data_IF_247167214045
#
_entry.id   IF_247167214045
#
_cell.length_a   1.000
_cell.length_b   1.000
_cell.length_c   1.000
_cell.angle_alpha   90.00
_cell.angle_beta   90.00
_cell.angle_gamma   90.00
#
_symmetry.space_group_name_H-M   'P 1'
#
loop_
_entity.id
_entity.type
_entity.pdbx_description
1 polymer ?
#
# COMPACT_ATOMS: atom_id res chain seq x y z
N UNK A 1 0.69 61.73 41.82
CA UNK A 1 0.39 60.35 40.94
C UNK A 1 1.02 59.52 40.81
N UNK A 2 0.39 58.24 42.26
CA UNK A 2 1.57 57.22 42.42
C UNK A 2 0.58 56.16 41.05
N UNK A 3 2.24 55.38 40.88
CA UNK A 3 1.40 54.03 39.45
C UNK A 3 1.61 53.01 41.01
N UNK A 4 0.38 52.13 40.65
CA UNK A 4 0.43 50.78 41.43
C UNK A 4 1.41 49.91 40.21
N UNK A 5 2.15 49.55 40.46
CA UNK A 5 2.92 48.27 40.11
C UNK A 5 2.28 46.54 40.36
N UNK A 6 0.97 46.38 39.38
CA UNK A 6 0.38 44.82 39.89
C UNK A 6 1.62 43.98 39.27
N UNK A 7 2.16 42.93 40.09
CA UNK A 7 3.52 41.86 39.64
C UNK A 7 2.48 40.30 39.56
N UNK A 8 2.28 40.12 38.31
CA UNK A 8 1.12 38.68 38.04
C UNK A 8 2.43 37.87 38.01
N UNK A 9 2.32 36.81 39.03
CA UNK A 9 3.25 35.42 38.65
C UNK A 9 2.23 34.29 37.85
N UNK A 10 3.11 34.30 36.89
CA UNK A 10 2.61 33.33 35.89
C UNK A 10 3.45 31.43 36.45
N UNK A 11 2.30 30.82 37.16
CA UNK A 11 2.84 29.96 37.71
C UNK A 11 2.44 28.86 36.18
N UNK A 12 4.20 29.14 35.91
CA UNK A 12 4.27 27.51 34.78
C UNK A 12 4.05 26.19 35.62
N UNK A 13 2.89 25.82 35.15
CA UNK A 13 2.41 24.42 35.55
C UNK A 13 3.40 23.93 33.78
N UNK A 14 4.54 23.20 34.50
CA UNK A 14 5.28 22.14 33.80
C UNK A 14 4.08 21.20 33.46
N UNK A 15 3.45 20.87 32.48
CA UNK A 15 2.24 19.83 32.72
C UNK A 15 3.37 18.47 32.00
N UNK A 16 2.96 17.26 32.83
CA UNK A 16 3.86 16.03 33.00
C UNK A 16 3.45 15.91 31.68
N UNK A 17 4.16 16.08 30.50
CA UNK A 17 3.22 15.20 29.05
C UNK A 17 3.21 13.87 29.51
N UNK A 18 2.14 13.18 29.12
CA UNK A 18 1.98 11.19 29.68
C UNK A 18 2.81 10.34 29.09
N UNK A 19 4.06 9.76 29.77
CA UNK A 19 4.30 8.79 29.14
C UNK A 19 3.55 7.84 27.88
N UNK A 20 4.37 8.14 26.69
CA UNK A 20 3.87 7.41 25.63
C UNK A 20 3.74 5.54 25.95
N UNK A 21 2.39 5.15 25.72
CA UNK A 21 2.52 3.40 25.53
C UNK A 21 3.66 3.11 25.23
N UNK A 22 3.67 1.82 26.10
CA UNK A 22 4.59 0.75 25.69
C UNK A 22 4.07 -0.13 24.42
N UNK A 23 4.40 -0.84 23.63
CA UNK A 23 3.88 -1.68 22.60
C UNK A 23 2.71 -2.83 23.24
N UNK A 24 3.10 -3.27 24.22
CA UNK A 24 2.49 -3.70 25.65
C UNK A 24 0.89 -3.36 26.01
N UNK A 25 1.14 -2.25 26.01
CA UNK A 25 0.21 -0.71 26.37
C UNK A 25 -0.88 -1.54 25.61
N UNK A 26 0.04 -0.58 24.47
CA UNK A 26 -1.24 -0.20 23.34
C UNK A 26 -1.78 -1.43 22.49
N UNK A 27 -1.23 -2.57 22.64
CA UNK A 27 -1.88 -3.84 21.75
C UNK A 27 -2.86 -4.70 22.70
N UNK A 28 -2.49 -4.38 24.42
CA UNK A 28 -3.98 -4.80 25.24
C UNK A 28 -5.27 -3.54 25.07
N UNK A 29 -4.80 -2.03 24.88
CA UNK A 29 -5.94 -1.59 24.66
C UNK A 29 -6.31 -1.39 22.95
N UNK A 30 -5.97 -1.93 22.27
CA UNK A 30 -6.05 -2.05 21.20
C UNK A 30 -7.09 -3.82 21.19
N UNK A 31 -6.68 -4.61 21.49
CA UNK A 31 -8.07 -5.86 22.29
C UNK A 31 -8.72 -5.78 22.98
N UNK A 32 -8.71 -4.70 23.59
CA UNK A 32 -10.16 -4.26 24.42
C UNK A 32 -11.04 -3.50 22.83
N UNK A 33 -10.65 -2.72 22.83
CA UNK A 33 -11.44 -1.89 21.79
C UNK A 33 -12.60 -3.03 20.90
N UNK A 34 -11.67 -3.81 20.37
CA UNK A 34 -11.84 -5.10 19.56
C UNK A 34 -12.98 -6.19 19.97
N UNK A 35 -12.37 -6.64 20.86
CA UNK A 35 -13.98 -7.01 22.47
C UNK A 35 -15.03 -6.19 22.33
N UNK A 36 -14.81 -5.13 22.96
CA UNK A 36 -15.82 -4.19 22.85
C UNK A 36 -16.85 -3.92 21.51
N UNK A 37 -16.22 -3.85 20.17
CA UNK A 37 -16.68 -3.75 19.42
C UNK A 37 -17.12 -4.99 18.67
N UNK A 38 -16.89 -6.49 19.08
CA UNK A 38 -17.06 -7.57 18.31
C UNK A 38 -16.89 -8.68 19.52
N UNK A 39 -17.98 -8.83 20.42
CA UNK A 39 -17.61 -9.79 21.56
C UNK A 39 -17.93 -11.44 21.30
N UNK A 40 -18.19 -11.37 20.05
CA UNK A 40 -18.39 -12.94 19.79
C UNK A 40 -16.77 -12.97 18.84
N UNK A 41 -15.87 -12.29 18.55
CA UNK A 41 -14.56 -12.70 18.08
C UNK A 41 -13.64 -12.93 18.88
N UNK A 42 -12.58 -14.04 19.04
CA UNK A 42 -11.77 -13.73 20.22
C UNK A 42 -10.61 -13.46 20.00
N UNK A 43 -10.11 -12.18 20.16
CA UNK A 43 -8.78 -11.36 20.17
C UNK A 43 -7.82 -12.08 21.09
N UNK A 44 -6.72 -12.51 20.51
CA UNK A 44 -5.66 -12.92 21.18
C UNK A 44 -3.93 -12.12 21.20
N UNK A 45 -3.00 -12.11 22.30
CA UNK A 45 -2.23 -12.50 21.62
C UNK A 45 -1.20 -12.87 20.74
N UNK A 46 -0.81 -12.23 19.79
CA UNK A 46 0.07 -13.19 18.64
C UNK A 46 1.39 -12.94 18.82
N UNK A 47 1.87 -14.07 18.33
CA UNK A 47 3.40 -14.02 18.60
C UNK A 47 4.59 -13.09 18.86
N UNK A 48 4.32 -11.73 18.05
CA UNK A 48 4.88 -10.37 18.01
C UNK A 48 4.45 -9.45 18.50
N UNK A 49 5.09 -8.49 19.02
CA UNK A 49 4.60 -7.34 20.26
C UNK A 49 3.38 -6.82 19.64
N UNK A 50 2.95 -6.18 18.33
CA UNK A 50 2.12 -5.74 17.63
C UNK A 50 1.37 -6.41 17.08
N UNK A 51 0.99 -8.18 16.92
CA UNK A 51 0.34 -8.86 16.52
C UNK A 51 -0.97 -9.54 17.24
N UNK A 52 -1.84 -9.07 16.90
CA UNK A 52 -2.93 -9.84 17.13
C UNK A 52 -3.71 -10.84 16.39
N UNK A 53 -3.63 -11.74 17.27
CA UNK A 53 -4.74 -13.13 16.41
C UNK A 53 -5.91 -13.18 17.00
N UNK A 54 -6.36 -13.49 15.69
CA UNK A 54 -8.02 -13.18 15.45
C UNK A 54 -8.55 -14.47 15.28
N UNK A 55 -9.33 -15.10 15.99
CA UNK A 55 -10.26 -16.02 15.73
C UNK A 55 -12.07 -16.50 15.90
N UNK A 56 -12.99 -16.21 14.91
CA UNK A 56 -13.98 -16.13 14.82
C UNK A 56 -14.07 -14.52 13.53
N UNK A 57 -15.43 -14.35 13.87
CA UNK A 57 -16.16 -13.49 12.97
C UNK A 57 -16.33 -13.26 11.41
N UNK A 58 -16.46 -11.96 11.05
CA UNK A 58 -16.31 -11.98 9.67
C UNK A 58 -15.39 -12.80 8.55
N UNK A 59 -14.47 -13.15 8.98
CA UNK A 59 -13.43 -13.72 8.51
C UNK A 59 -12.89 -14.88 9.50
N UNK A 60 -12.96 -16.73 8.94
CA UNK A 60 -12.87 -17.51 9.76
C UNK A 60 -11.92 -17.50 11.35
N UNK A 61 -10.85 -16.84 10.77
CA UNK A 61 -9.29 -16.60 11.75
C UNK A 61 -8.24 -15.75 10.85
N UNK A 62 -7.63 -15.27 11.60
CA UNK A 62 -6.39 -14.16 11.08
C UNK A 62 -5.55 -13.64 12.06
N UNK A 63 -5.07 -12.35 11.32
CA UNK A 63 -4.27 -11.60 12.18
C UNK A 63 -4.03 -9.66 12.02
N UNK A 64 -4.39 -9.03 12.94
CA UNK A 64 -4.41 -7.88 12.90
C UNK A 64 -3.10 -7.26 13.12
N UNK A 65 -2.26 -6.31 12.25
CA UNK A 65 -0.86 -5.97 12.77
C UNK A 65 -1.16 -3.89 13.46
N UNK A 66 -0.59 -4.10 14.39
CA UNK A 66 -0.82 -2.77 14.96
C UNK A 66 -0.13 -2.31 15.08
N UNK A 67 1.08 -2.33 14.13
CA UNK A 67 2.48 -1.59 13.84
C UNK A 67 2.51 -0.40 13.68
N UNK A 68 1.73 -0.12 12.50
CA UNK A 68 1.59 1.09 11.74
C UNK A 68 0.95 1.93 12.65
N UNK A 69 -0.32 1.91 12.97
CA UNK A 69 -1.34 2.60 13.77
C UNK A 69 -0.37 2.49 15.39
N UNK A 70 0.74 1.95 16.03
CA UNK A 70 1.38 2.23 16.92
C UNK A 70 2.39 3.46 16.83
N UNK A 71 2.92 2.57 15.77
CA UNK A 71 3.92 4.12 15.00
C UNK A 71 3.36 5.55 14.79
N UNK A 72 2.22 5.66 14.58
CA UNK A 72 1.43 6.68 13.88
C UNK A 72 1.29 7.38 15.46
N UNK A 73 0.52 6.68 16.43
CA UNK A 73 0.47 7.30 17.79
C UNK A 73 1.95 7.43 19.01
N UNK A 74 2.78 7.13 18.20
CA UNK A 74 4.14 7.37 18.88
C UNK A 74 4.18 9.04 18.47
N UNK A 75 3.69 9.70 17.65
CA UNK A 75 4.01 11.06 16.87
C UNK A 75 2.93 12.05 16.83
N UNK A 76 1.44 11.12 17.06
CA UNK A 76 0.58 11.77 17.03
C UNK A 76 -0.21 12.36 18.51
N UNK A 77 -0.95 13.87 18.18
CA UNK A 77 -1.50 14.48 19.58
C UNK A 77 -2.26 12.84 19.88
N UNK A 78 -2.61 13.25 21.30
CA UNK A 78 -3.58 12.15 21.93
C UNK A 78 -4.86 12.43 21.49
N UNK A 79 -5.58 13.28 21.49
CA UNK A 79 -6.69 13.45 20.85
C UNK A 79 -6.83 12.70 19.00
N UNK A 80 -5.70 12.81 18.12
CA UNK A 80 -5.68 12.15 17.00
C UNK A 80 -5.46 10.88 17.26
N UNK A 81 -4.92 10.32 18.34
CA UNK A 81 -4.22 8.96 17.98
C UNK A 81 -5.68 8.18 18.77
N UNK A 82 -6.37 8.70 19.84
CA UNK A 82 -7.85 7.88 20.10
C UNK A 82 -8.56 7.93 18.57
N UNK A 83 -8.61 9.24 17.42
CA UNK A 83 -9.05 8.90 16.92
C UNK A 83 -9.07 8.48 15.81
N UNK A 84 -7.54 7.93 15.32
CA UNK A 84 -6.72 6.34 14.77
C UNK A 84 -7.48 5.35 15.49
N UNK A 85 -6.98 5.25 16.61
CA UNK A 85 -7.84 3.76 17.22
C UNK A 85 -9.05 3.73 17.28
N UNK A 86 -10.29 4.64 17.16
CA UNK A 86 -11.52 3.90 16.81
C UNK A 86 -11.75 3.59 15.68
N UNK A 87 -10.96 4.50 14.50
CA UNK A 87 -10.94 4.52 13.27
C UNK A 87 -10.51 2.93 12.49
N UNK A 88 -9.31 2.72 13.07
CA UNK A 88 -8.92 1.16 12.72
C UNK A 88 -9.85 0.05 13.33
N UNK A 89 -10.35 0.68 14.70
CA UNK A 89 -11.40 -0.84 14.79
C UNK A 89 -12.21 -1.40 14.52
N UNK A 90 -12.78 0.75 13.67
CA UNK A 90 -14.40 0.18 12.88
C UNK A 90 -14.14 0.13 11.73
N UNK A 91 -12.55 -0.08 10.95
CA UNK A 91 -12.73 -0.80 9.91
C UNK A 91 -12.48 -1.91 9.61
N UNK A 92 -11.77 -2.23 10.76
CA UNK A 92 -10.97 -3.91 10.96
C UNK A 92 -12.16 -4.64 11.33
N UNK A 93 -13.00 -4.09 12.20
CA UNK A 93 -14.57 -5.18 12.56
C UNK A 93 -15.18 -4.78 11.82
N UNK A 94 -14.94 -4.50 10.17
CA UNK A 94 -16.02 -4.38 9.19
C UNK A 94 -15.98 -5.64 8.31
N UNK A 95 -17.20 -6.20 7.88
CA UNK A 95 -17.04 -7.68 7.17
C UNK A 95 -16.52 -7.04 6.23
N UNK A 96 -15.79 -7.70 5.21
CA UNK A 96 -15.34 -7.25 3.86
C UNK A 96 -16.47 -7.17 2.95
N UNK A 97 -16.53 -6.69 1.64
CA UNK A 97 -17.85 -6.32 1.07
C UNK A 97 -17.90 -7.82 0.15
N UNK A 98 -18.69 -8.50 -0.21
CA UNK A 98 -18.87 -9.97 -1.11
C UNK A 98 -17.84 -8.92 -2.12
N UNK A 99 -17.43 -10.24 -2.86
CA UNK A 99 -16.21 -10.02 -3.74
C UNK A 99 -16.98 -9.99 -4.99
N UNK A 100 -16.72 -8.72 -5.80
CA UNK A 100 -17.54 -9.15 -7.03
C UNK A 100 -16.88 -8.87 -8.38
N UNK A 101 -17.02 -8.78 -9.77
CA UNK A 101 -16.50 -8.66 -10.48
C UNK A 101 -15.94 -7.37 -10.77
N UNK A 102 -17.18 -6.29 -10.53
CA UNK A 102 -17.05 -4.79 -10.71
C UNK A 102 -15.70 -4.29 -9.27
N UNK A 103 -15.42 -5.12 -8.49
CA UNK A 103 -14.25 -4.89 -7.63
C UNK A 103 -12.78 -5.32 -7.95
N UNK A 104 -12.61 -6.13 -9.54
CA UNK A 104 -11.62 -6.56 -9.72
C UNK A 104 -10.45 -5.50 -10.29
N UNK A 105 -9.30 -5.44 -9.75
CA UNK A 105 -8.47 -4.55 -9.93
C UNK A 105 -7.01 -5.06 -9.99
N UNK A 106 -6.12 -4.62 -10.60
CA UNK A 106 -4.87 -4.77 -10.95
C UNK A 106 -4.08 -3.93 -10.03
N UNK A 107 -2.97 -4.36 -9.23
CA UNK A 107 -2.07 -3.46 -8.65
C UNK A 107 -0.24 -4.01 -8.90
N UNK A 108 0.26 -3.16 -8.60
CA UNK A 108 2.09 -3.72 -9.03
C UNK A 108 2.51 -3.78 -7.66
N UNK A 109 3.38 -4.59 -7.03
CA UNK A 109 4.20 -4.75 -6.26
C UNK A 109 5.21 -5.82 -6.74
N UNK A 110 6.53 -5.56 -5.55
CA UNK A 110 8.04 -5.89 -6.10
C UNK A 110 8.04 -7.51 -5.24
N UNK A 111 8.93 -8.22 -5.59
CA UNK A 111 9.39 -9.34 -5.44
C UNK A 111 9.13 -9.97 -4.04
N UNK A 112 9.60 -8.71 -2.87
CA UNK A 112 9.35 -9.06 -1.96
C UNK A 112 8.04 -9.31 -1.12
N UNK A 113 6.99 -8.29 -1.45
CA UNK A 113 5.58 -8.59 -1.28
C UNK A 113 5.20 -10.15 -1.99
N UNK A 114 5.53 -10.40 -3.17
CA UNK A 114 4.96 -11.56 -3.48
C UNK A 114 5.36 -13.08 -3.00
N UNK A 115 7.00 -12.50 -2.53
CA UNK A 115 7.50 -13.96 -1.59
C UNK A 115 6.52 -13.92 -0.18
N UNK A 116 6.10 -12.65 -0.06
CA UNK A 116 5.86 -12.92 1.77
C UNK A 116 4.55 -13.13 1.48
N UNK A 117 3.54 -13.13 0.49
CA UNK A 117 1.92 -13.57 0.02
C UNK A 117 2.54 -15.44 -0.58
N UNK A 118 3.66 -15.46 -0.97
CA UNK A 118 3.99 -16.60 -0.99
C UNK A 118 3.66 -18.16 0.28
N UNK A 119 4.52 -17.43 1.09
CA UNK A 119 4.39 -18.02 2.27
C UNK A 119 3.22 -18.35 3.26
N UNK A 120 2.17 -17.36 2.81
CA UNK A 120 0.65 -17.69 3.31
C UNK A 120 0.04 -18.48 2.18
N UNK A 121 0.66 -18.54 1.44
CA UNK A 121 0.00 -19.67 0.50
C UNK A 121 0.40 -20.96 0.70
N UNK A 122 1.69 -21.02 1.13
CA UNK A 122 2.15 -22.19 1.25
C UNK A 122 1.71 -22.81 2.43
N UNK A 123 1.21 -21.97 3.33
CA UNK A 123 0.28 -22.61 4.65
C UNK A 123 -0.95 -22.57 4.64
N UNK A 124 -1.37 -21.55 3.68
CA UNK A 124 -2.88 -22.32 2.86
C UNK A 124 -3.18 -23.36 2.10
N UNK A 125 -2.51 -24.15 1.80
CA UNK A 125 -2.17 -24.99 0.99
C UNK A 125 -3.22 -24.74 -0.37
N UNK A 126 -3.44 -23.41 -0.89
CA UNK A 126 -3.83 -23.15 -2.18
C UNK A 126 -3.17 -21.52 -2.51
N UNK A 127 -3.66 -21.27 -3.72
CA UNK A 127 -3.07 -19.85 -4.38
C UNK A 127 -3.68 -18.39 -3.80
N UNK A 128 -2.91 -18.11 -3.36
CA UNK A 128 -4.08 -16.78 -2.65
C UNK A 128 -4.10 -15.29 -3.49
N UNK A 129 -2.62 -15.12 -4.47
CA UNK A 129 -3.17 -14.03 -5.68
C UNK A 129 -2.54 -14.74 -6.62
N UNK A 130 -3.53 -14.43 -7.85
CA UNK A 130 -3.32 -14.46 -9.14
C UNK A 130 -2.03 -13.08 -9.60
N UNK A 131 -0.97 -13.94 -10.16
CA UNK A 131 0.49 -12.75 -10.42
C UNK A 131 0.65 -12.42 -11.64
N UNK A 132 1.53 -12.36 -12.27
CA UNK A 132 2.05 -12.07 -13.52
C UNK A 132 3.09 -11.16 -13.07
N UNK A 133 4.45 -12.08 -14.07
CA UNK A 133 5.78 -11.36 -13.38
C UNK A 133 5.55 -10.28 -14.95
N UNK A 134 5.94 -9.10 -14.35
CA UNK A 134 5.63 -7.71 -15.44
C UNK A 134 7.59 -6.86 -15.49
N UNK A 135 7.92 -7.35 -14.65
CA UNK A 135 9.83 -7.37 -15.16
C UNK A 135 10.75 -7.77 -13.75
N UNK A 136 12.27 -7.22 -13.70
CA UNK A 136 13.02 -8.55 -12.99
C UNK A 136 12.48 -8.69 -11.48
N UNK A 137 11.77 -7.71 -11.14
CA UNK A 137 11.44 -7.98 -9.28
C UNK A 137 10.00 -7.39 -9.51
N UNK A 138 9.14 -7.40 -10.34
CA UNK A 138 8.27 -5.96 -10.49
C UNK A 138 7.06 -7.31 -11.27
N UNK A 139 5.73 -7.54 -10.27
CA UNK A 139 4.52 -8.00 -10.65
C UNK A 139 3.32 -7.68 -10.49
N UNK A 140 2.96 -7.28 -11.54
CA UNK A 140 1.39 -7.12 -11.63
C UNK A 140 0.16 -8.12 -10.84
N UNK A 141 -0.42 -7.67 -9.79
CA UNK A 141 -1.37 -8.67 -9.25
C UNK A 141 -2.78 -8.43 -8.99
N UNK A 142 -3.77 -9.21 -9.23
CA UNK A 142 -5.28 -9.26 -9.25
C UNK A 142 -5.34 -9.36 -8.00
N UNK A 143 -6.41 -7.96 -7.67
CA UNK A 143 -7.02 -7.71 -5.91
C UNK A 143 -8.46 -7.72 -6.18
N UNK A 144 -9.12 -7.36 -5.44
CA UNK A 144 -10.30 -7.22 -5.09
C UNK A 144 -10.09 -5.90 -4.47
N UNK A 145 -11.22 -4.62 -4.83
CA UNK A 145 -10.46 -3.09 -4.65
C UNK A 145 -12.45 -2.99 -4.05
N UNK A 146 -12.36 -3.44 -2.77
CA UNK A 146 -13.64 -2.62 -1.56
C UNK A 146 -13.39 -1.07 -1.19
N UNK A 147 -14.78 -0.96 -1.02
CA UNK A 147 -14.88 0.58 -0.80
C UNK A 147 -14.18 0.78 0.63
N UNK A 148 -13.25 0.07 1.79
CA UNK A 148 -12.45 -0.15 2.81
C UNK A 148 -11.28 -0.83 2.57
N UNK A 149 -11.07 -1.68 2.12
CA UNK A 149 -9.88 -2.96 2.02
C UNK A 149 -9.52 -3.15 0.35
N UNK A 150 -8.34 -3.51 0.09
CA UNK A 150 -7.97 -4.40 -1.06
C UNK A 150 -7.80 -5.61 -0.61
N UNK A 151 -8.09 -6.66 -1.08
CA UNK A 151 -8.43 -8.41 -1.12
C UNK A 151 -7.61 -8.98 -1.92
N UNK A 152 -6.41 -9.78 -1.67
CA UNK A 152 -5.62 -10.30 -3.14
C UNK A 152 -7.16 -11.48 -3.38
N UNK A 153 -6.68 -11.55 -4.48
CA UNK A 153 -7.97 -13.01 -5.54
C UNK A 153 -7.32 -13.51 -5.69
N UNK A 154 -7.76 -15.32 -5.11
CA UNK A 154 -6.83 -16.46 -5.51
C UNK A 154 -7.84 -17.33 -5.95
N UNK A 155 -7.58 -18.83 -5.62
CA UNK A 155 -8.24 -19.72 -6.17
C UNK A 155 -9.83 -20.11 -5.68
N UNK A 156 -9.63 -20.00 -4.46
CA UNK A 156 -10.76 -19.54 -4.00
C UNK A 156 -11.67 -18.85 -4.14
N UNK A 157 -10.93 -17.21 -4.58
CA UNK A 157 -12.34 -16.36 -5.01
C UNK A 157 -12.85 -16.65 -6.40
N UNK A 158 -11.53 -16.44 -7.21
CA UNK A 158 -11.90 -17.11 -9.18
C UNK A 158 -13.56 -18.38 -8.65
N UNK A 159 -13.04 -19.31 -7.74
CA UNK A 159 -14.38 -20.19 -7.61
C UNK A 159 -15.45 -19.36 -7.13
N UNK A 160 -15.20 -18.63 -6.57
CA UNK A 160 -16.75 -18.07 -5.93
C UNK A 160 -17.35 -16.74 -6.74
N UNK A 161 -16.01 -16.25 -7.87
CA UNK A 161 -16.85 -15.64 -8.91
C UNK A 161 -17.48 -16.00 -9.78
N UNK A 162 -17.02 -17.62 -10.07
CA UNK A 162 -17.07 -18.80 -10.98
C UNK A 162 -16.48 -17.94 -12.32
N UNK A 163 -15.08 -17.26 -12.17
CA UNK A 163 -14.16 -17.01 -13.36
C UNK A 163 -13.25 -17.94 -13.67
N UNK A 164 -12.70 -17.45 -14.70
CA UNK A 164 -11.79 -17.92 -15.06
C UNK A 164 -10.30 -17.37 -14.79
N UNK A 165 -8.89 -17.67 -14.78
CA UNK A 165 -7.78 -16.65 -14.25
C UNK A 165 -7.69 -16.13 -15.43
N UNK A 166 -7.86 -15.96 -16.51
CA UNK A 166 -8.01 -15.16 -17.57
C UNK A 166 -9.22 -14.33 -17.72
N UNK A 167 -10.49 -14.66 -17.54
CA UNK A 167 -11.09 -13.79 -17.76
C UNK A 167 -11.39 -12.67 -16.59
N UNK A 168 -11.02 -13.33 -15.21
CA UNK A 168 -10.79 -12.34 -14.42
C UNK A 168 -9.58 -10.97 -14.56
N UNK A 169 -8.47 -11.64 -15.05
CA UNK A 169 -7.43 -11.26 -15.35
C UNK A 169 -7.93 -9.52 -16.68
N UNK A 170 -8.80 -9.75 -17.60
CA UNK A 170 -9.15 -9.13 -18.38
C UNK A 170 -9.96 -7.95 -18.08
N UNK A 171 -11.10 -8.71 -17.02
CA UNK A 171 -11.90 -7.89 -16.19
C UNK A 171 -11.17 -6.62 -15.25
N UNK A 172 -10.24 -7.26 -14.06
CA UNK A 172 -9.65 -6.43 -13.54
C UNK A 172 -8.62 -5.53 -14.39
N UNK A 173 -8.05 -6.00 -15.53
CA UNK A 173 -7.15 -5.03 -16.59
C UNK A 173 -7.89 -3.78 -16.38
N UNK A 174 -8.97 -3.91 -17.97
CA UNK A 174 -9.63 -3.47 -17.89
C UNK A 174 -10.40 -2.32 -17.29
N UNK A 175 -10.80 -2.58 -16.03
CA UNK A 175 -11.56 -1.85 -14.36
C UNK A 175 -9.90 -0.79 -14.14
N UNK A 176 -8.86 -1.47 -14.09
CA UNK A 176 -7.77 -0.59 -13.73
C UNK A 176 -7.59 0.59 -14.91
N UNK A 177 -7.56 0.20 -16.20
CA UNK A 177 -7.11 1.36 -16.96
C UNK A 177 -8.46 2.22 -17.52
N UNK A 178 -9.36 1.78 -17.00
CA UNK A 178 -10.47 2.60 -17.28
C UNK A 178 -10.12 4.35 -16.37
N UNK A 179 -9.33 3.67 -15.37
CA UNK A 179 -9.07 4.78 -14.06
C UNK A 179 -7.37 5.32 -13.94
N UNK A 180 -6.71 4.79 -14.84
CA UNK A 180 -5.25 5.26 -15.16
C UNK A 180 -5.36 6.57 -15.94
N UNK A 181 -4.04 7.41 -15.84
CA UNK A 181 -4.15 8.10 -16.81
C UNK A 181 -3.54 7.82 -18.00
N UNK A 182 -3.50 8.73 -18.92
CA UNK A 182 -3.07 8.17 -20.41
C UNK A 182 -1.88 7.82 -20.18
N UNK A 183 -0.67 7.03 -20.89
CA UNK A 183 0.27 7.16 -20.67
C UNK A 183 0.62 8.09 -21.91
N UNK A 184 1.63 8.88 -22.08
CA UNK A 184 2.25 10.34 -22.85
C UNK A 184 3.16 9.06 -24.47
N UNK A 185 2.75 9.77 -24.92
CA UNK A 185 3.32 9.17 -26.72
C UNK A 185 4.52 9.19 -26.59
N UNK A 186 5.35 8.40 -27.82
CA UNK A 186 6.86 8.98 -27.70
C UNK A 186 7.54 10.34 -27.75
N UNK A 187 6.31 11.13 -28.60
CA UNK A 187 6.68 12.92 -28.87
C UNK A 187 6.91 13.11 -27.79
N UNK A 188 5.93 12.85 -26.66
CA UNK A 188 5.66 14.22 -25.33
C UNK A 188 6.86 13.56 -24.61
N UNK A 189 7.05 12.37 -24.43
CA UNK A 189 8.08 11.75 -23.44
C UNK A 189 10.23 12.01 -24.24
N UNK A 190 9.98 12.14 -25.20
CA UNK A 190 11.09 12.53 -26.04
C UNK A 190 11.51 14.24 -25.71
N UNK A 191 10.42 14.70 -25.44
CA UNK A 191 10.73 16.10 -25.27
C UNK A 191 10.57 16.63 -23.66
N UNK A 192 10.21 15.53 -22.68
CA UNK A 192 9.80 15.95 -20.93
C UNK A 192 9.66 14.75 -20.70
N UNK A 193 10.15 14.66 -19.64
CA UNK A 193 9.22 13.52 -18.26
C UNK A 193 7.78 13.76 -17.79
N UNK A 194 7.63 12.08 -17.93
CA UNK A 194 6.24 12.70 -17.26
C UNK A 194 6.24 11.90 -15.67
N UNK A 195 5.54 13.07 -14.77
CA UNK A 195 5.20 12.64 -13.71
C UNK A 195 3.66 12.54 -13.44
N UNK A 196 3.41 11.22 -13.01
CA UNK A 196 2.04 11.04 -12.60
C UNK A 196 1.37 10.88 -11.35
N UNK A 197 0.69 11.79 -10.84
CA UNK A 197 0.72 12.12 -9.18
C UNK A 197 -0.81 11.97 -8.94
N UNK A 198 -1.24 12.18 -7.45
CA UNK A 198 -2.60 12.19 -7.09
C UNK A 198 -3.55 10.87 -7.31
N UNK A 199 -3.31 10.24 -8.56
CA UNK A 199 -4.28 9.13 -8.60
C UNK A 199 -3.87 7.78 -7.78
N UNK A 200 -5.24 7.18 -7.48
CA UNK A 200 -4.97 5.44 -7.07
C UNK A 200 -4.44 4.64 -7.94
N UNK A 201 -3.47 3.35 -7.78
CA UNK A 201 -3.19 2.53 -8.80
C UNK A 201 -2.22 2.63 -9.52
N UNK A 202 -1.59 4.18 -9.55
CA UNK A 202 -0.62 4.63 -11.19
C UNK A 202 0.66 3.74 -11.10
N UNK A 203 0.99 3.00 -10.16
CA UNK A 203 2.30 1.70 -10.22
C UNK A 203 1.61 0.49 -11.30
N UNK A 204 0.54 0.76 -11.51
CA UNK A 204 -0.03 -0.53 -12.29
C UNK A 204 -0.19 0.29 -13.87
N UNK A 205 0.16 1.86 -14.39
CA UNK A 205 1.07 1.91 -15.57
C UNK A 205 2.04 0.76 -15.71
N UNK A 206 2.65 0.78 -14.81
CA UNK A 206 4.10 -0.36 -15.34
C UNK A 206 3.43 -1.67 -15.89
N UNK A 207 2.28 -2.20 -15.56
CA UNK A 207 1.76 -3.35 -15.98
C UNK A 207 1.30 -3.39 -17.46
N UNK A 208 0.87 -1.97 -18.22
CA UNK A 208 0.81 -1.98 -19.60
C UNK A 208 1.97 -2.15 -20.52
N UNK A 209 2.61 -3.23 -20.30
CA UNK A 209 3.61 -3.45 -21.55
C UNK A 209 3.77 -3.41 -22.82
N UNK A 210 2.53 -3.79 -23.56
CA UNK A 210 2.48 -3.65 -24.77
C UNK A 210 2.70 -1.47 -25.10
N UNK A 211 2.15 -0.95 -24.40
CA UNK A 211 1.87 0.53 -24.68
C UNK A 211 3.21 1.34 -24.27
N UNK A 212 4.61 0.47 -23.01
CA UNK A 212 5.61 0.78 -23.07
C UNK A 212 6.43 0.44 -24.19
N UNK A 213 6.57 -1.22 -24.73
CA UNK A 213 7.12 -1.59 -25.87
C UNK A 213 7.06 -0.25 -27.01
N UNK A 214 5.66 0.15 -27.14
CA UNK A 214 6.15 0.90 -28.74
C UNK A 214 6.17 2.63 -28.31
N UNK A 215 6.67 2.94 -27.00
CA UNK A 215 7.57 3.90 -26.51
C UNK A 215 8.91 3.71 -26.78
N UNK A 216 9.72 2.43 -26.16
CA UNK A 216 10.78 2.09 -26.24
C UNK A 216 10.82 1.94 -27.88
N UNK A 217 10.48 0.89 -28.62
CA UNK A 217 10.34 0.62 -29.94
C UNK A 217 11.03 2.45 -30.36
N UNK A 218 10.19 3.64 -30.46
CA UNK A 218 10.38 5.05 -31.06
C UNK A 218 11.93 5.95 -30.16
N UNK A 219 11.64 5.75 -29.12
CA UNK A 219 12.45 6.55 -28.06
C UNK A 219 14.40 5.56 -28.08
N UNK A 220 14.16 4.29 -27.93
CA UNK A 220 15.42 3.73 -27.66
C UNK A 220 15.69 3.38 -25.97
N UNK A 221 16.68 2.10 -25.78
CA UNK A 221 16.92 1.54 -24.24
C UNK A 221 17.27 3.09 -23.21
N UNK A 222 17.05 4.09 -23.72
CA UNK A 222 17.23 5.36 -22.61
C UNK A 222 15.52 5.77 -22.25
N UNK A 223 14.44 4.88 -22.21
CA UNK A 223 13.45 5.46 -21.72
C UNK A 223 13.57 4.40 -20.22
N UNK A 224 12.78 5.31 -19.33
CA UNK A 224 12.62 4.46 -17.88
C UNK A 224 11.30 5.02 -17.39
N UNK A 225 11.40 4.03 -16.48
CA UNK A 225 9.73 4.42 -15.21
C UNK A 225 10.71 3.68 -14.20
N UNK A 226 9.90 4.76 -13.10
CA UNK A 226 9.81 4.40 -11.68
C UNK A 226 8.31 4.20 -11.22
N UNK A 227 8.48 3.23 -9.89
CA UNK A 227 6.91 3.00 -9.68
C UNK A 227 7.19 2.67 -8.10
N UNK A 228 7.32 4.33 -7.58
CA UNK A 228 7.77 4.65 -6.23
C UNK A 228 7.09 4.21 -5.24
N UNK A 229 5.57 4.42 -5.26
CA UNK A 229 4.29 4.12 -4.49
C UNK A 229 2.86 3.93 -5.76
N UNK A 230 1.93 3.30 -4.98
CA UNK A 230 0.54 3.37 -5.62
C UNK A 230 0.10 4.60 -6.19
N UNK A 231 0.89 5.54 -5.63
CA UNK A 231 -0.22 7.36 -6.41
C UNK A 231 1.28 8.28 -6.79
N UNK A 232 2.70 7.87 -7.12
CA UNK A 232 3.58 8.62 -7.49
C UNK A 232 4.20 7.22 -8.83
N UNK A 233 4.27 7.90 -10.08
CA UNK A 233 5.30 6.95 -11.41
C UNK A 233 5.58 8.56 -11.91
N UNK A 234 6.92 7.79 -12.63
CA UNK A 234 7.30 8.54 -13.37
C UNK A 234 8.43 8.08 -14.30
N UNK A 235 8.11 8.78 -15.55
CA UNK A 235 8.86 7.91 -17.17
C UNK A 235 9.02 9.23 -17.43
N UNK A 236 10.29 8.91 -18.04
CA UNK A 236 11.57 9.82 -18.92
C UNK A 236 12.87 9.25 -19.80
N UNK A 237 13.46 9.91 -20.45
CA UNK A 237 14.55 9.30 -21.07
C UNK A 237 16.14 9.70 -20.27
N UNK A 238 16.32 9.11 -20.37
CA UNK A 238 18.11 9.58 -19.71
C UNK A 238 19.10 8.68 -20.30
N UNK A 239 20.03 8.26 -20.45
CA UNK A 239 20.82 7.67 -20.81
C UNK A 239 21.75 6.91 -19.86
N UNK A 240 22.37 5.91 -20.02
CA UNK A 240 23.41 5.78 -18.97
C UNK A 240 24.71 6.29 -18.55
N UNK A 241 24.64 6.56 -17.08
CA UNK A 241 25.89 7.60 -16.77
C UNK A 241 25.81 7.74 -15.21
N UNK A 242 26.26 8.71 -15.01
CA UNK A 242 26.66 9.36 -13.77
C UNK A 242 25.49 9.80 -13.11
N UNK A 243 24.77 10.57 -13.82
CA UNK A 243 22.99 11.29 -13.46
C UNK A 243 22.00 10.39 -13.59
N UNK A 244 22.16 8.92 -14.45
CA UNK A 244 21.06 8.15 -14.20
C UNK A 244 21.65 7.16 -12.47
N UNK A 245 22.74 7.06 -11.83
CA UNK A 245 22.81 6.65 -10.79
C UNK A 245 22.85 7.27 -9.96
N UNK A 246 22.94 8.74 -10.15
CA UNK A 246 22.64 9.61 -8.80
C UNK A 246 21.26 9.57 -8.44
N UNK A 247 20.22 9.67 -9.72
CA UNK A 247 18.76 9.72 -10.25
C UNK A 247 17.86 7.96 -9.17
N UNK A 248 19.12 6.80 -9.47
CA UNK A 248 18.43 5.94 -9.35
C UNK A 248 18.60 5.70 -7.66
N UNK A 249 19.78 6.40 -7.04
CA UNK A 249 19.80 6.58 -5.55
C UNK A 249 18.73 7.80 -4.88
N UNK A 250 18.38 8.77 -5.66
CA UNK A 250 17.45 9.40 -4.71
C UNK A 250 15.72 8.36 -5.09
N UNK A 251 16.13 7.74 -5.79
CA UNK A 251 14.10 6.76 -6.17
C UNK A 251 14.28 6.27 -5.12
N UNK A 252 15.88 5.15 -4.46
CA UNK A 252 15.47 4.46 -3.34
C UNK A 252 15.06 4.67 -2.09
N UNK A 253 16.44 6.29 -2.13
CA UNK A 253 15.78 7.38 -0.84
C UNK A 253 14.36 7.80 -0.71
N UNK A 254 13.89 8.14 -1.87
CA UNK A 254 12.05 8.24 -2.09
C UNK A 254 11.42 7.17 -1.49
N UNK A 255 11.47 6.18 -2.30
CA UNK A 255 10.54 4.54 -1.85
C UNK A 255 10.94 4.68 -0.27
N UNK A 256 12.46 4.71 0.33
CA UNK A 256 12.34 4.44 1.95
C UNK A 256 11.32 4.96 2.73
N UNK A 257 11.31 6.64 1.73
CA UNK A 257 10.40 7.70 2.84
C UNK A 257 8.91 7.33 2.38
N UNK A 258 8.89 6.61 1.37
CA UNK A 258 6.91 6.30 1.58
C UNK A 258 6.76 5.07 2.51
N UNK A 259 5.35 5.84 3.04
CA UNK A 259 4.61 4.68 3.85
C UNK A 259 4.18 3.35 3.14
N UNK A 260 4.17 3.34 2.15
CA UNK A 260 4.01 1.99 0.91
C UNK A 260 4.74 1.98 -0.10
N UNK A 261 6.45 1.75 0.24
CA UNK A 261 7.04 1.42 -1.21
C UNK A 261 6.21 0.78 -2.34
N UNK A 262 6.20 0.75 -3.09
CA UNK A 262 5.86 -0.37 -4.29
C UNK A 262 7.43 -1.00 -5.13
N UNK A 263 8.17 -0.10 -5.49
CA UNK A 263 9.33 -0.53 -5.59
C UNK A 263 10.76 0.58 -5.44
N UNK A 264 11.75 0.45 -5.30
CA UNK A 264 13.07 1.06 -5.05
C UNK A 264 13.95 1.20 -6.26
N UNK A 265 12.82 0.57 -7.46
CA UNK A 265 14.03 0.77 -8.87
C UNK A 265 13.62 1.45 -10.03
N UNK A 266 14.79 1.71 -10.86
CA UNK A 266 14.19 1.70 -12.01
C UNK A 266 13.97 0.70 -13.57
N UNK A 267 13.16 1.34 -13.96
CA UNK A 267 13.07 0.10 -14.71
C UNK A 267 13.36 0.63 -16.24
N UNK A 268 14.22 -0.09 -17.20
CA UNK A 268 14.39 -0.20 -18.14
C UNK A 268 12.92 -1.43 -19.24
N UNK A 269 12.89 -0.26 -20.28
CA UNK A 269 12.17 -1.75 -21.53
C UNK A 269 12.88 -2.30 -21.65
N UNK A 270 13.10 -3.45 -21.53
CA UNK A 270 13.74 -4.56 -23.12
C UNK A 270 13.65 -5.97 -22.83
N UNK A 271 13.63 -6.42 -24.50
CA UNK A 271 13.36 -7.61 -24.84
C UNK A 271 11.71 -7.86 -24.30
N UNK A 272 10.60 -6.52 -24.28
CA UNK A 272 9.29 -7.20 -23.84
C UNK A 272 8.54 -6.66 -22.57
N UNK A 273 9.71 -6.69 -21.93
CA UNK A 273 9.38 -6.51 -20.20
C UNK A 273 10.59 -5.23 -19.64
#
# INVERSE_FOLDING_TARGET
>A
MKRLAALLIILLCAGCAPAKATEDQFRHDMIERFRKQQPDVKFEIGDEPLVVSVDGGADASGTLNLHRIFQYCQNAAAEDCEAAKKEFVEKSSTKPPPLTSASLRIVVRDAVYVDYIGQFEAKAGNRQAIRRQIGDDLFAILVSDGPNTIALVGDTSLAELKLSEAAAWDIGWRQTQSILPKIPSAADLGKSAAAFESEEYLASLAADLPAWQKISDALGDDLFLTAVSDQFVFAGVMADGPDFEAFRKSVTEDCQAQQRCVSPNLYRFRNGR
#
